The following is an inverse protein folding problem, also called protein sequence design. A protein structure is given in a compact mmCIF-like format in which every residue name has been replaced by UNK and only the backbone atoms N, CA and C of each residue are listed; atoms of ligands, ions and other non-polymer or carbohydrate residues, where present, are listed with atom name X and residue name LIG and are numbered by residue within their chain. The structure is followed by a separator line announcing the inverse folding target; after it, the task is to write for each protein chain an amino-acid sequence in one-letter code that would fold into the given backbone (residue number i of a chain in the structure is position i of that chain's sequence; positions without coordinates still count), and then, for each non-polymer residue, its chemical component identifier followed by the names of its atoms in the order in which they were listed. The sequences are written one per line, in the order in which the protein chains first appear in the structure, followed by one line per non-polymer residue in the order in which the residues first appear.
data_IF_881528620889
#
_entry.id   IF_881528620889
#
_cell.length_a   1.000
_cell.length_b   1.000
_cell.length_c   1.000
_cell.angle_alpha   90.00
_cell.angle_beta   90.00
_cell.angle_gamma   90.00
#
_symmetry.space_group_name_H-M   'P 1'
#
loop_
_entity.id
_entity.type
_entity.pdbx_description
1 polymer ?
#
# COMPACT_ATOMS: atom_id res chain seq x y z
N UNK A 1 10.47 -12.91 -27.00
CA UNK A 1 11.40 -13.29 -25.76
C UNK A 1 10.25 -11.75 -24.84
N UNK A 2 9.93 -12.20 -23.79
CA UNK A 2 9.28 -10.77 -23.25
C UNK A 2 10.33 -10.22 -22.10
N UNK A 3 9.98 -8.85 -22.11
CA UNK A 3 10.96 -8.63 -21.35
C UNK A 3 10.30 -7.71 -19.96
N UNK A 4 10.79 -8.14 -18.77
CA UNK A 4 10.27 -7.61 -17.40
C UNK A 4 10.70 -5.73 -17.39
N UNK A 5 9.68 -5.51 -17.19
CA UNK A 5 9.74 -3.85 -16.69
C UNK A 5 9.72 -3.46 -15.32
N UNK A 6 10.52 -2.88 -14.86
CA UNK A 6 11.05 -2.44 -13.05
C UNK A 6 10.98 -1.17 -13.44
N UNK A 7 10.44 -0.20 -12.47
CA UNK A 7 10.01 1.21 -12.39
C UNK A 7 10.20 1.96 -10.85
N UNK A 8 10.73 2.10 -10.45
CA UNK A 8 11.22 2.65 -8.71
C UNK A 8 10.83 4.39 -8.38
N UNK A 9 10.00 4.37 -7.45
CA UNK A 9 9.66 5.76 -7.05
C UNK A 9 9.64 6.30 -5.77
N UNK A 10 10.30 7.48 -5.42
CA UNK A 10 10.32 7.80 -3.87
C UNK A 10 8.70 8.52 -3.59
N UNK A 11 7.80 8.29 -2.93
CA UNK A 11 6.83 8.96 -2.33
C UNK A 11 7.25 10.13 -1.21
N UNK A 12 6.01 11.13 -1.47
CA UNK A 12 6.14 11.84 -0.17
C UNK A 12 5.54 11.53 0.76
N UNK A 13 6.08 11.94 1.93
CA UNK A 13 5.43 11.90 3.55
C UNK A 13 4.08 12.08 3.92
N UNK A 14 3.32 11.55 3.73
CA UNK A 14 1.75 11.52 4.74
C UNK A 14 1.21 11.27 3.31
N UNK A 15 1.77 9.90 2.50
CA UNK A 15 0.91 9.77 1.57
C UNK A 15 0.56 8.10 1.31
N UNK A 16 1.26 7.47 2.51
CA UNK A 16 1.90 5.80 2.19
C UNK A 16 0.73 5.21 2.65
N UNK A 17 -0.66 5.48 3.17
CA UNK A 17 -1.42 4.80 3.84
C UNK A 17 -2.78 4.88 2.29
N UNK A 18 -3.24 5.86 1.70
CA UNK A 18 -3.80 6.22 0.99
C UNK A 18 -3.48 4.88 -0.38
N UNK A 19 -2.12 4.96 -0.45
CA UNK A 19 -1.30 3.83 -1.39
C UNK A 19 -1.25 2.80 -1.13
N UNK A 20 -0.99 2.13 0.25
CA UNK A 20 -1.29 0.88 0.51
C UNK A 20 -2.52 0.76 0.42
N UNK A 21 -3.84 1.19 0.58
CA UNK A 21 -5.12 0.60 0.38
C UNK A 21 -5.30 0.83 -1.43
N UNK A 22 -5.27 1.66 -2.07
CA UNK A 22 -4.86 1.25 -3.13
C UNK A 22 -4.25 0.05 -4.01
N UNK A 23 -3.39 -0.21 -3.68
CA UNK A 23 -2.51 -1.65 -3.89
C UNK A 23 -3.51 -2.65 -3.70
N UNK A 24 -3.50 -2.60 -2.42
CA UNK A 24 -4.34 -3.43 -1.78
C UNK A 24 -6.02 -3.76 -1.97
N UNK A 25 -5.80 -2.70 -2.77
CA UNK A 25 -7.62 -2.43 -2.87
C UNK A 25 -8.54 -2.70 -1.80
N UNK A 26 -8.03 -1.98 -0.43
CA UNK A 26 -9.21 -2.40 0.56
C UNK A 26 -9.94 -0.71 0.98
N UNK A 27 -11.21 -0.65 1.91
CA UNK A 27 -11.84 0.32 1.79
C UNK A 27 -12.29 1.03 0.51
N UNK A 28 -12.12 2.37 -0.17
CA UNK A 28 -12.73 3.20 -1.56
C UNK A 28 -12.36 2.50 -2.31
N UNK A 29 -11.81 1.67 -2.57
CA UNK A 29 -10.96 0.80 -3.68
C UNK A 29 -11.17 -0.42 -3.80
N UNK A 30 -11.95 -1.20 -3.43
CA UNK A 30 -13.29 -2.54 -3.13
C UNK A 30 -14.08 -2.26 -4.73
N UNK A 31 -14.27 -0.76 -4.43
CA UNK A 31 -15.48 -1.18 -5.30
C UNK A 31 -15.05 -0.63 -6.97
N UNK A 32 -13.63 -0.58 -6.98
CA UNK A 32 -13.26 -0.53 -8.15
C UNK A 32 -12.59 -1.99 -8.85
N UNK A 33 -13.27 -2.89 -8.05
CA UNK A 33 -12.96 -4.46 -8.61
C UNK A 33 -14.27 -4.58 -8.97
N UNK A 34 -15.53 -4.08 -9.61
CA UNK A 34 -16.62 -3.86 -10.35
C UNK A 34 -15.98 -3.26 -11.62
N UNK A 35 -15.37 -2.81 -11.81
CA UNK A 35 -14.68 -2.19 -13.38
C UNK A 35 -13.78 -3.14 -14.00
N UNK A 36 -13.96 -4.24 -14.18
CA UNK A 36 -13.11 -5.67 -14.61
C UNK A 36 -11.74 -5.87 -14.12
N UNK A 37 -11.07 -4.98 -13.54
CA UNK A 37 -9.77 -5.51 -13.01
C UNK A 37 -10.18 -6.22 -11.83
N UNK A 38 -9.29 -7.45 -11.47
CA UNK A 38 -9.18 -8.34 -10.19
C UNK A 38 -7.60 -8.08 -9.61
N UNK A 39 -7.64 -8.21 -8.31
CA UNK A 39 -6.51 -8.46 -7.43
C UNK A 39 -5.87 -9.62 -7.50
N UNK A 40 -5.40 -10.36 -8.12
CA UNK A 40 -4.69 -11.69 -8.19
C UNK A 40 -4.21 -12.07 -6.77
N UNK A 41 -3.25 -11.26 -6.08
CA UNK A 41 -2.69 -11.45 -4.78
C UNK A 41 -2.46 -10.59 -4.13
N UNK A 42 -2.01 -10.08 -2.91
CA UNK A 42 -2.17 -9.28 -2.13
C UNK A 42 -1.28 -9.88 -0.77
N UNK A 43 -0.05 -9.74 -0.42
CA UNK A 43 0.59 -10.03 0.79
C UNK A 43 1.40 -8.90 1.59
N UNK A 44 1.81 -9.19 2.95
CA UNK A 44 2.21 -8.57 3.42
C UNK A 44 3.38 -9.45 4.53
N UNK A 45 4.49 -8.66 4.95
CA UNK A 45 5.71 -9.67 5.86
C UNK A 45 6.21 -8.22 6.70
N UNK A 46 6.72 -9.04 7.24
CA UNK A 46 7.88 -7.78 8.50
C UNK A 46 7.11 -7.12 9.70
N UNK A 47 5.74 -7.33 9.53
CA UNK A 47 4.95 -6.39 10.18
C UNK A 47 5.63 -6.07 11.88
N UNK A 48 5.23 -5.02 12.23
CA UNK A 48 5.59 -4.82 14.02
C UNK A 48 4.34 -5.75 14.89
N UNK A 49 4.62 -5.66 15.78
CA UNK A 49 3.53 -6.95 16.23
C UNK A 49 2.29 -6.37 16.71
N UNK A 50 2.14 -4.71 16.41
CA UNK A 50 0.90 -3.91 16.51
C UNK A 50 0.32 -3.84 15.64
N UNK A 51 1.12 -4.38 14.08
CA UNK A 51 0.13 -3.96 13.19
C UNK A 51 0.66 -5.69 12.46
N UNK A 52 0.58 -6.63 12.89
CA UNK A 52 0.43 -7.96 12.16
C UNK A 52 -0.36 -8.33 11.35
N UNK A 53 -1.48 -8.17 12.14
CA UNK A 53 -3.09 -8.39 11.13
C UNK A 53 -2.93 -7.37 10.26
N UNK A 54 -2.88 -6.32 10.57
CA UNK A 54 -3.75 -5.24 9.47
C UNK A 54 -2.08 -4.44 9.26
N UNK A 55 -1.39 -4.42 8.20
CA UNK A 55 -0.32 -3.41 7.32
C UNK A 55 -0.93 -1.86 7.53
N UNK A 56 -2.13 -2.11 7.23
CA UNK A 56 -2.60 -0.63 7.12
C UNK A 56 -1.81 0.40 8.37
N UNK A 57 -1.84 -0.12 9.60
CA UNK A 57 -1.61 0.14 10.77
C UNK A 57 -0.50 0.86 10.52
N UNK A 58 0.32 0.63 10.24
CA UNK A 58 1.69 0.92 9.99
C UNK A 58 2.26 2.16 8.87
N UNK A 59 1.31 2.45 7.76
CA UNK A 59 1.61 3.13 6.63
C UNK A 59 0.69 4.42 7.94
N UNK A 60 -0.64 3.99 8.21
CA UNK A 60 -0.92 5.12 9.02
C UNK A 60 -0.19 5.77 9.98
N UNK A 61 0.55 4.95 11.03
CA UNK A 61 1.82 5.32 11.25
C UNK A 61 2.86 6.51 11.02
N UNK A 62 3.23 5.59 9.82
CA UNK A 62 4.33 6.36 9.27
C UNK A 62 3.50 7.52 8.58
N UNK A 63 2.81 7.65 8.19
CA UNK A 63 1.87 8.91 7.79
C UNK A 63 1.73 10.19 8.83
N UNK A 64 1.15 9.58 10.46
CA UNK A 64 1.34 10.92 11.37
C UNK A 64 2.93 11.12 11.72
N UNK A 65 4.15 9.75 11.53
CA UNK A 65 4.81 10.35 12.76
C UNK A 65 6.57 10.11 11.62
N UNK A 66 6.31 10.04 10.19
CA UNK A 66 7.25 10.62 9.37
C UNK A 66 7.56 11.65 9.36
N UNK A 67 8.83 12.55 9.28
CA UNK A 67 9.62 14.01 9.55
C UNK A 67 8.84 14.46 8.08
N UNK A 68 8.93 15.64 8.11
CA UNK A 68 8.62 16.31 7.08
C UNK A 68 9.21 16.24 5.66
N UNK A 69 10.69 15.45 5.79
CA UNK A 69 11.87 15.35 4.97
C UNK A 69 11.69 13.59 5.00
N UNK A 70 11.46 12.85 5.37
CA UNK A 70 11.52 11.66 5.03
C UNK A 70 12.60 11.10 5.82
#
# INVERSE_FOLDING_TARGET
MAIGRLSVKVGKAGKASPHAAYIARLGQYEKRLEQGEKLEASEFGNMPKWAATNPLHLWEAADAYERKNG
#
